data_IF_985591493197
#
_entry.id   IF_985591493197
#
_cell.length_a   1.000
_cell.length_b   1.000
_cell.length_c   1.000
_cell.angle_alpha   90.00
_cell.angle_beta   90.00
_cell.angle_gamma   90.00
#
_symmetry.space_group_name_H-M   'P 1'
#
loop_
_entity.id
_entity.type
_entity.pdbx_description
1 polymer ?
#
# COMPACT_ATOMS: atom_id res chain seq x y z
N UNK A 1 -24.00 -1.38 -41.15
CA UNK A 1 -23.49 -0.87 -39.65
C UNK A 1 -22.86 0.79 -40.19
N UNK A 2 -23.85 1.58 -39.59
CA UNK A 2 -23.18 3.24 -39.75
C UNK A 2 -21.46 3.34 -39.41
N UNK A 3 -21.14 4.64 -40.10
CA UNK A 3 -19.93 5.02 -39.23
C UNK A 3 -20.02 5.21 -37.77
N UNK A 4 -21.50 6.12 -37.69
CA UNK A 4 -21.64 6.52 -35.90
C UNK A 4 -21.41 4.89 -35.28
N UNK A 5 -21.74 4.03 -35.80
CA UNK A 5 -21.89 3.01 -34.66
C UNK A 5 -20.54 2.33 -34.65
N UNK A 6 -19.53 2.31 -35.64
CA UNK A 6 -18.47 1.68 -35.68
C UNK A 6 -17.59 3.09 -34.45
N UNK A 7 -17.64 4.37 -34.39
CA UNK A 7 -16.87 4.81 -33.86
C UNK A 7 -17.33 4.94 -32.07
N UNK A 8 -18.44 4.61 -32.06
CA UNK A 8 -19.07 4.46 -30.65
C UNK A 8 -18.82 2.94 -30.05
N UNK A 9 -18.58 2.04 -31.21
CA UNK A 9 -18.17 0.78 -30.64
C UNK A 9 -16.45 0.87 -30.65
N UNK A 10 -15.74 1.22 -31.01
CA UNK A 10 -14.71 1.81 -31.12
C UNK A 10 -13.89 2.54 -29.85
N UNK A 11 -14.59 3.62 -29.59
CA UNK A 11 -14.40 4.54 -28.82
C UNK A 11 -14.88 3.89 -27.12
N UNK A 12 -15.78 2.69 -27.55
CA UNK A 12 -16.59 2.04 -25.66
C UNK A 12 -15.24 1.12 -25.73
N UNK A 13 -14.45 0.62 -26.03
CA UNK A 13 -13.33 -0.43 -26.43
C UNK A 13 -12.24 0.35 -25.79
N UNK A 14 -11.41 1.55 -26.29
CA UNK A 14 -10.05 2.13 -25.86
C UNK A 14 -10.75 2.62 -24.59
N UNK A 15 -12.03 3.28 -24.37
CA UNK A 15 -12.31 3.63 -22.86
C UNK A 15 -12.43 2.63 -22.20
N UNK A 16 -13.19 1.42 -22.07
CA UNK A 16 -12.39 0.14 -21.21
C UNK A 16 -11.60 -0.43 -21.01
N UNK A 17 -10.27 -0.12 -21.90
CA UNK A 17 -8.87 -0.33 -21.58
C UNK A 17 -8.86 0.87 -20.52
N UNK A 18 -8.72 1.63 -20.94
CA UNK A 18 -8.19 2.73 -20.19
C UNK A 18 -8.67 2.72 -19.18
N UNK A 19 -10.22 2.84 -18.44
CA UNK A 19 -10.58 2.30 -17.38
C UNK A 19 -9.82 1.26 -16.54
N UNK A 20 -9.61 -0.04 -17.18
CA UNK A 20 -8.92 -0.98 -16.08
C UNK A 20 -7.54 -0.48 -16.22
N UNK A 21 -7.15 -0.41 -16.68
CA UNK A 21 -4.98 0.55 -16.19
C UNK A 21 -5.39 1.19 -15.26
N UNK A 22 -6.48 1.87 -15.45
CA UNK A 22 -6.68 3.58 -13.99
C UNK A 22 -7.50 2.51 -12.92
N UNK A 23 -8.08 0.98 -12.77
CA UNK A 23 -8.46 0.91 -11.58
C UNK A 23 -7.37 -0.52 -11.47
N UNK A 24 -6.12 -0.76 -12.08
CA UNK A 24 -5.03 -1.39 -11.75
C UNK A 24 -4.22 -0.65 -11.42
N UNK A 25 -3.93 0.34 -11.36
CA UNK A 25 -3.37 1.61 -10.72
C UNK A 25 -4.03 1.73 -9.18
N UNK A 26 -4.67 2.16 -9.66
CA UNK A 26 -5.94 2.35 -8.40
C UNK A 26 -5.70 1.25 -7.05
N UNK A 27 -5.72 0.14 -7.64
CA UNK A 27 -6.00 -1.08 -6.61
C UNK A 27 -4.06 -0.83 -5.68
N UNK A 28 -3.13 -1.48 -7.13
CA UNK A 28 -2.01 -1.11 -6.37
C UNK A 28 -1.45 -0.58 -5.51
N UNK A 29 -1.66 1.41 -5.98
CA UNK A 29 -1.43 2.35 -4.94
C UNK A 29 -1.98 2.48 -3.74
N UNK A 30 -3.57 1.85 -3.96
CA UNK A 30 -4.43 1.63 -2.63
C UNK A 30 -3.85 0.39 -1.54
N UNK A 31 -3.42 -0.34 -2.28
CA UNK A 31 -2.62 -2.22 -1.59
C UNK A 31 -1.51 -1.57 -0.61
N UNK A 32 -0.38 -0.53 -1.60
CA UNK A 32 0.61 -0.24 -1.03
C UNK A 32 0.46 1.03 0.06
N UNK A 33 -0.31 2.17 0.24
CA UNK A 33 -0.90 2.78 1.14
C UNK A 33 -1.76 2.15 2.35
N UNK A 34 -2.00 1.09 2.22
CA UNK A 34 -2.78 0.34 2.88
C UNK A 34 -1.87 -0.26 3.74
N UNK A 35 -1.15 -1.21 3.25
CA UNK A 35 -0.05 -1.90 3.51
C UNK A 35 1.08 -1.07 4.47
N UNK A 36 0.93 -0.10 4.51
CA UNK A 36 2.06 1.56 5.45
C UNK A 36 0.90 1.94 6.56
N UNK A 37 0.37 1.21 7.08
CA UNK A 37 -0.45 1.82 8.17
C UNK A 37 0.52 1.43 9.19
N UNK A 38 0.27 2.15 10.15
CA UNK A 38 0.80 2.06 11.23
C UNK A 38 1.03 0.97 12.07
N UNK A 39 -0.47 0.18 12.17
CA UNK A 39 -0.31 -0.60 12.70
C UNK A 39 0.70 -2.36 11.85
N UNK A 40 0.69 -2.20 10.77
CA UNK A 40 1.12 -3.13 9.99
C UNK A 40 2.46 -2.94 9.38
N UNK A 41 3.52 -1.66 9.90
CA UNK A 41 4.48 -0.94 9.81
C UNK A 41 5.02 -1.92 11.55
N UNK A 42 4.45 -1.23 12.19
CA UNK A 42 4.68 -1.48 13.89
C UNK A 42 4.47 -3.30 13.82
N UNK A 43 3.96 -4.20 12.97
CA UNK A 43 3.86 -5.37 13.13
C UNK A 43 5.03 -6.18 12.52
N UNK A 44 5.41 -5.25 11.14
CA UNK A 44 6.43 -6.06 10.76
C UNK A 44 7.91 -5.65 10.01
N UNK A 45 8.10 -4.29 10.22
CA UNK A 45 9.27 -3.40 10.15
C UNK A 45 10.48 -3.89 11.69
N UNK A 46 10.20 -4.22 12.79
CA UNK A 46 10.96 -4.77 13.73
C UNK A 46 11.76 -5.68 13.42
N UNK A 47 11.20 -6.64 12.73
CA UNK A 47 12.06 -7.72 12.61
C UNK A 47 13.04 -7.20 11.61
N UNK A 48 12.63 -6.44 10.41
CA UNK A 48 13.54 -5.85 9.30
C UNK A 48 14.44 -4.80 10.04
N UNK A 49 14.16 -4.46 10.99
CA UNK A 49 15.27 -3.38 11.40
C UNK A 49 15.84 -3.51 12.42
N UNK A 50 15.72 -4.91 12.90
CA UNK A 50 16.55 -5.95 13.80
C UNK A 50 17.69 -6.30 12.76
N UNK A 51 17.54 -7.14 11.70
CA UNK A 51 18.28 -7.36 10.73
C UNK A 51 19.48 -5.81 9.95
N UNK A 52 18.64 -4.95 10.35
CA UNK A 52 19.50 -4.07 9.19
C UNK A 52 19.82 -3.03 10.06
N UNK A 53 19.66 -2.67 11.45
CA UNK A 53 20.28 -1.75 12.22
C UNK A 53 20.57 -2.33 13.48
N UNK A 54 20.62 -3.52 13.96
CA UNK A 54 20.43 -4.07 15.60
C UNK A 54 21.42 -5.14 14.56
N UNK A 55 22.65 -4.76 14.23
CA UNK A 55 23.60 -6.38 13.78
C UNK A 55 23.68 -6.90 15.00
N UNK A 56 24.04 -8.31 14.83
CA UNK A 56 24.35 -8.86 16.16
C UNK A 56 25.36 -8.28 17.08
N UNK A 57 26.97 -8.22 16.34
CA UNK A 57 27.82 -6.99 17.57
C UNK A 57 26.76 -5.82 18.46
N UNK A 58 25.87 -5.02 17.30
CA UNK A 58 25.59 -3.95 18.14
C UNK A 58 24.69 -4.24 19.25
N UNK A 59 23.90 -5.97 19.23
CA UNK A 59 23.47 -6.67 19.99
C UNK A 59 23.83 -6.73 21.42
N UNK A 60 25.32 -7.02 20.99
CA UNK A 60 26.26 -7.88 21.92
C UNK A 60 26.55 -6.86 22.65
N UNK A 61 27.14 -5.21 22.11
CA UNK A 61 27.52 -4.08 22.60
C UNK A 61 26.43 -3.44 23.80
N UNK A 62 25.05 -3.68 23.11
CA UNK A 62 24.07 -3.47 24.47
C UNK A 62 23.99 -4.20 25.40
N UNK A 63 24.27 -6.04 24.95
CA UNK A 63 24.22 -6.90 25.95
C UNK A 63 25.49 -6.17 27.31
N UNK A 64 26.56 -6.31 26.47
CA UNK A 64 27.67 -5.75 27.45
C UNK A 64 27.72 -4.84 28.01
N UNK A 65 26.99 -3.33 27.53
CA UNK A 65 26.98 -2.04 28.44
C UNK A 65 25.21 -2.75 29.09
N UNK A 66 24.59 -3.23 29.25
CA UNK A 66 23.17 -3.46 30.19
C UNK A 66 23.40 -3.43 31.55
N UNK A 67 24.55 -3.78 31.89
CA UNK A 67 25.03 -3.32 33.29
C UNK A 67 25.75 -2.07 33.43
N UNK A 68 26.55 -1.50 32.97
CA UNK A 68 26.37 0.36 32.84
C UNK A 68 25.11 1.13 32.94
N UNK A 69 23.76 0.43 32.26
CA UNK A 69 22.68 1.20 32.17
C UNK A 69 22.09 1.13 33.39
N UNK A 70 21.62 -0.20 33.66
CA UNK A 70 21.59 -0.53 35.20
C UNK A 70 21.67 0.24 36.44
N UNK A 71 23.20 0.00 36.54
CA UNK A 71 23.95 1.18 37.58
C UNK A 71 23.58 2.74 37.38
N UNK A 72 23.62 3.42 35.95
CA UNK A 72 23.00 4.50 35.85
C UNK A 72 21.59 4.70 36.02
N UNK A 73 21.11 3.70 35.98
CA UNK A 73 19.33 3.91 36.18
C UNK A 73 19.58 4.08 38.17
N UNK A 74 19.63 3.20 38.42
CA UNK A 74 19.88 3.34 40.24
C UNK A 74 20.74 4.28 40.32
N UNK A 75 21.60 4.57 40.45
CA UNK A 75 22.78 6.00 40.68
C UNK A 75 21.68 7.63 40.30
N UNK A 76 21.31 7.51 39.40
CA UNK A 76 20.81 8.83 38.77
C UNK A 76 19.98 9.29 39.27
N UNK A 77 18.90 8.39 39.58
CA UNK A 77 17.32 8.23 40.12
C UNK A 77 16.51 8.95 38.62
N UNK A 78 16.95 8.45 37.68
CA UNK A 78 16.67 8.96 36.45
C UNK A 78 15.49 7.85 35.83
N UNK A 79 14.43 7.93 35.57
CA UNK A 79 13.44 7.34 35.38
C UNK A 79 13.79 6.64 33.56
N UNK A 80 14.71 7.18 33.30
CA UNK A 80 15.15 7.14 31.97
C UNK A 80 16.76 7.09 31.43
N UNK A 81 17.26 6.75 30.56
CA UNK A 81 18.50 6.57 29.84
C UNK A 81 18.96 6.88 28.62
N UNK A 82 19.65 7.44 27.94
CA UNK A 82 19.96 7.63 26.56
C UNK A 82 20.88 6.83 26.12
N UNK A 83 20.81 6.07 24.96
CA UNK A 83 21.29 5.17 24.72
C UNK A 83 21.71 5.41 22.93
N UNK A 84 23.74 5.68 23.22
CA UNK A 84 23.47 6.62 21.84
C UNK A 84 23.46 5.25 20.48
N UNK A 85 22.72 5.68 19.67
CA UNK A 85 22.80 4.95 18.36
C UNK A 85 23.82 5.27 17.15
N UNK A 86 24.53 4.49 16.62
CA UNK A 86 25.68 4.45 15.61
C UNK A 86 24.88 4.87 14.44
N UNK A 87 23.94 6.13 14.15
CA UNK A 87 23.06 6.02 13.30
C UNK A 87 22.81 7.41 13.16
N UNK A 88 23.51 8.37 12.01
CA UNK A 88 22.90 9.75 11.36
C UNK A 88 21.60 10.37 11.86
N UNK A 89 20.57 9.37 11.44
CA UNK A 89 19.73 10.00 11.72
C UNK A 89 18.68 10.09 12.85
N UNK A 90 19.31 9.22 13.74
CA UNK A 90 18.70 9.04 15.11
C UNK A 90 20.37 8.42 15.81
N UNK A 91 20.23 9.82 16.26
CA UNK A 91 21.86 9.77 17.11
C UNK A 91 21.61 8.72 18.61
N UNK A 92 20.50 9.16 19.05
CA UNK A 92 19.87 8.53 20.30
C UNK A 92 18.84 8.38 20.83
N UNK A 93 18.94 7.17 21.34
CA UNK A 93 16.71 7.10 21.82
C UNK A 93 17.42 7.05 23.50
N UNK A 94 16.14 7.32 23.97
CA UNK A 94 15.37 7.79 25.56
C UNK A 94 14.58 6.43 25.41
N UNK A 95 15.42 5.26 26.30
CA UNK A 95 14.70 4.28 27.21
C UNK A 95 14.47 4.69 28.45
N UNK A 96 12.96 4.08 28.93
CA UNK A 96 12.88 3.91 30.28
C UNK A 96 13.55 2.91 30.78
N UNK A 97 14.00 3.27 32.27
CA UNK A 97 14.88 2.27 33.03
C UNK A 97 14.31 0.93 33.26
N UNK A 98 12.42 0.81 33.54
CA UNK A 98 12.02 0.06 33.73
C UNK A 98 12.10 -1.23 32.33
N UNK A 99 12.21 -0.91 31.10
CA UNK A 99 12.18 -1.69 29.97
C UNK A 99 14.39 -2.15 29.94
N UNK A 100 14.53 -1.50 30.34
CA UNK A 100 16.34 -1.75 31.11
C UNK A 100 16.17 -2.93 31.97
N UNK A 101 15.32 -2.78 33.00
CA UNK A 101 15.57 -3.64 34.39
C UNK A 101 14.89 -5.10 34.07
N UNK A 102 14.47 -5.09 32.44
CA UNK A 102 13.89 -6.22 31.85
C UNK A 102 14.92 -6.91 31.21
N UNK A 103 15.80 -6.53 30.96
CA UNK A 103 17.36 -7.00 30.76
C UNK A 103 17.57 -6.68 28.84
N UNK A 104 18.01 -7.27 27.94
CA UNK A 104 18.76 -6.68 27.21
C UNK A 104 17.43 -7.19 25.89
N UNK A 105 16.75 -7.96 25.50
CA UNK A 105 15.92 -8.42 25.01
C UNK A 105 14.39 -7.76 24.89
N UNK A 106 13.86 -6.85 25.64
CA UNK A 106 12.77 -6.24 26.18
C UNK A 106 13.47 -4.74 25.95
N UNK A 107 15.11 -4.79 26.37
CA UNK A 107 15.06 -3.34 25.96
C UNK A 107 15.54 -2.96 24.53
N UNK A 108 15.79 -3.83 24.06
CA UNK A 108 16.24 -3.79 21.97
C UNK A 108 14.63 -3.60 21.64
N UNK A 109 13.51 -4.35 22.31
CA UNK A 109 12.39 -4.34 21.58
C UNK A 109 12.06 -3.10 21.56
N UNK A 110 12.06 -2.56 22.40
CA UNK A 110 11.40 -1.18 23.04
C UNK A 110 12.29 -0.06 21.87
N UNK A 111 13.64 -0.30 22.33
CA UNK A 111 14.20 0.59 20.99
C UNK A 111 13.81 0.64 19.86
N UNK A 112 13.81 -0.28 19.03
CA UNK A 112 12.97 -0.76 17.99
C UNK A 112 11.91 -0.28 17.48
N UNK A 113 11.27 -0.35 18.40
CA UNK A 113 9.55 0.35 18.31
C UNK A 113 9.56 1.66 18.23
N UNK A 114 10.68 2.19 19.44
CA UNK A 114 10.52 3.99 19.12
C UNK A 114 11.41 3.95 18.01
N UNK A 115 12.72 3.41 17.30
CA UNK A 115 12.62 3.77 16.05
C UNK A 115 11.58 3.90 14.87
N UNK A 116 11.08 2.62 14.49
CA UNK A 116 9.67 2.56 14.09
C UNK A 116 9.15 3.57 13.98
N UNK A 117 8.73 4.21 14.98
CA UNK A 117 7.79 5.05 15.30
C UNK A 117 8.19 6.73 14.91
N UNK A 118 9.48 6.88 15.32
CA UNK A 118 9.86 8.17 14.60
C UNK A 118 10.26 7.80 12.86
N UNK A 119 10.46 6.78 12.44
CA UNK A 119 10.67 6.75 11.09
C UNK A 119 9.34 6.83 10.76
N UNK A 120 8.15 6.77 11.41
CA UNK A 120 7.22 6.47 10.91
C UNK A 120 6.46 7.99 10.65
N UNK A 121 6.58 8.53 11.60
CA UNK A 121 5.73 10.60 12.07
C UNK A 121 7.11 11.22 11.41
N UNK A 122 8.33 10.50 11.24
CA UNK A 122 9.54 11.81 10.62
C UNK A 122 8.80 12.83 9.75
N UNK A 123 9.04 14.04 9.57
CA UNK A 123 8.52 14.97 8.97
C UNK A 123 9.25 15.39 7.69
N UNK A 124 9.76 14.69 6.76
CA UNK A 124 10.56 14.49 5.25
C UNK A 124 10.50 16.07 4.63
N UNK A 125 10.94 17.06 5.00
CA UNK A 125 11.39 18.15 4.06
C UNK A 125 11.63 18.13 2.64
N UNK A 126 11.29 17.57 1.89
CA UNK A 126 11.47 16.98 0.49
C UNK A 126 9.97 17.23 -0.12
N UNK A 127 10.25 17.74 -1.66
CA UNK A 127 9.27 18.11 -2.46
C UNK A 127 8.73 17.00 -3.57
N UNK A 128 8.67 16.27 -3.07
CA UNK A 128 7.95 14.85 -4.01
C UNK A 128 8.64 13.69 -3.79
N UNK A 129 7.98 12.36 -4.23
CA UNK A 129 8.11 11.00 -3.85
C UNK A 129 9.34 10.68 -4.04
N UNK A 130 10.16 10.86 -5.49
CA UNK A 130 11.27 10.51 -6.10
C UNK A 130 12.45 11.27 -5.43
N UNK A 131 12.26 12.56 -5.00
CA UNK A 131 13.71 13.34 -4.32
C UNK A 131 13.14 12.49 -2.41
N UNK A 132 12.58 12.09 -2.13
CA UNK A 132 12.48 12.06 -0.41
C UNK A 132 12.90 10.88 -0.62
N UNK A 133 13.01 9.58 -1.86
CA UNK A 133 13.04 8.24 -1.59
C UNK A 133 14.37 8.51 -2.09
N UNK A 134 15.09 9.55 -2.58
CA UNK A 134 16.50 9.25 -2.99
C UNK A 134 17.67 9.99 -1.60
N UNK A 135 16.82 10.82 -1.00
CA UNK A 135 17.22 11.49 0.33
C UNK A 135 17.46 10.74 1.27
N UNK A 136 16.02 10.12 1.83
CA UNK A 136 15.82 9.43 2.75
C UNK A 136 14.95 7.95 2.18
N UNK A 137 15.56 7.13 2.24
CA UNK A 137 14.93 5.61 1.81
C UNK A 137 13.69 5.35 3.18
N UNK A 138 14.06 5.48 4.37
CA UNK A 138 12.88 5.28 5.43
C UNK A 138 11.44 5.95 5.09
N UNK A 139 11.59 7.06 4.16
CA UNK A 139 10.59 8.05 3.84
C UNK A 139 9.39 6.62 3.17
N UNK A 140 9.95 5.58 2.33
CA UNK A 140 9.34 4.56 2.28
C UNK A 140 8.00 4.07 3.11
N UNK A 141 8.18 4.29 4.50
CA UNK A 141 7.57 3.38 5.65
C UNK A 141 6.75 4.58 6.45
N UNK A 142 7.15 5.73 5.69
CA UNK A 142 6.45 6.72 6.53
C UNK A 142 4.78 6.84 6.76
N UNK A 143 4.13 7.62 7.64
CA UNK A 143 2.72 8.36 7.17
C UNK A 143 2.24 9.22 6.35
N UNK A 144 4.54 9.92 6.09
CA UNK A 144 3.99 11.15 4.55
C UNK A 144 3.55 10.23 3.27
N UNK A 145 4.64 8.90 2.84
CA UNK A 145 4.28 8.69 1.98
C UNK A 145 3.32 7.47 1.96
N UNK A 146 2.63 7.29 3.04
CA UNK A 146 0.89 6.68 2.93
C UNK A 146 -0.25 7.72 2.75
N UNK A 147 0.33 9.01 3.05
CA UNK A 147 -0.70 10.19 2.60
C UNK A 147 -0.65 10.29 1.43
N UNK A 148 0.36 10.53 0.67
CA UNK A 148 0.87 10.84 -0.84
C UNK A 148 0.03 9.74 -1.36
N UNK A 149 0.56 8.19 -1.25
CA UNK A 149 0.04 7.50 -1.71
C UNK A 149 -1.69 7.18 -2.17
N UNK A 150 -2.46 7.51 -1.01
CA UNK A 150 -3.98 8.19 -0.89
C UNK A 150 -4.33 9.01 -1.51
N UNK A 151 -3.22 10.34 -1.58
CA UNK A 151 -3.81 11.49 -2.63
C UNK A 151 -4.00 10.93 -3.74
N UNK A 152 -2.85 10.14 -4.31
CA UNK A 152 -2.58 9.41 -5.63
C UNK A 152 -4.60 8.61 -6.17
N UNK A 153 -4.41 7.86 -4.72
CA UNK A 153 -5.55 6.84 -5.30
C UNK A 153 -6.86 7.42 -5.25
N UNK A 154 -6.81 8.70 -4.68
CA UNK A 154 -8.39 9.29 -4.70
C UNK A 154 -8.25 10.05 -6.22
N UNK A 155 -6.84 10.74 -6.18
CA UNK A 155 -7.25 11.19 -8.08
C UNK A 155 -7.80 10.28 -9.17
N UNK A 156 -6.98 9.22 -8.91
CA UNK A 156 -7.07 7.74 -10.03
C UNK A 156 -8.38 7.22 -9.44
N UNK A 157 -9.14 7.26 -8.61
CA UNK A 157 -10.30 6.95 -8.45
C UNK A 157 -11.44 8.01 -9.06
N UNK A 158 -11.32 9.29 -8.99
CA UNK A 158 -11.65 10.52 -9.82
C UNK A 158 -11.87 10.36 -11.39
N UNK A 159 -10.72 10.08 -11.84
CA UNK A 159 -10.52 9.64 -13.23
C UNK A 159 -11.12 8.63 -13.47
N UNK A 160 -10.96 7.37 -12.91
CA UNK A 160 -11.83 5.87 -13.32
C UNK A 160 -13.29 6.19 -13.34
N UNK A 161 -13.90 7.18 -12.41
CA UNK A 161 -15.40 7.65 -12.25
C UNK A 161 -15.93 8.16 -13.45
N UNK A 162 -14.94 9.06 -13.96
CA UNK A 162 -15.22 9.83 -15.28
C UNK A 162 -15.47 9.42 -16.57
N UNK A 163 -13.98 8.02 -16.62
CA UNK A 163 -14.20 6.94 -17.53
C UNK A 163 -15.58 6.22 -17.50
N UNK A 164 -15.84 5.54 -16.17
CA UNK A 164 -17.22 5.41 -15.71
C UNK A 164 -18.58 5.80 -16.38
N UNK A 165 -18.67 6.98 -16.43
CA UNK A 165 -19.67 7.78 -16.90
C UNK A 165 -19.40 7.29 -18.48
N UNK A 166 -18.56 7.76 -18.91
CA UNK A 166 -18.20 7.85 -20.62
C UNK A 166 -18.49 6.52 -20.79
N UNK A 167 -17.91 5.26 -20.27
CA UNK A 167 -18.35 3.86 -20.68
C UNK A 167 -19.91 4.07 -20.68
N UNK A 168 -20.67 4.55 -19.60
CA UNK A 168 -22.27 4.54 -19.89
C UNK A 168 -22.55 5.06 -20.92
N UNK A 169 -22.38 6.33 -21.52
CA UNK A 169 -22.75 7.19 -22.38
C UNK A 169 -22.54 6.41 -23.61
N UNK A 170 -21.13 6.04 -23.89
CA UNK A 170 -20.70 5.12 -25.09
C UNK A 170 -21.49 3.60 -25.16
N UNK A 171 -22.18 3.07 -24.36
CA UNK A 171 -22.94 1.91 -24.28
C UNK A 171 -24.21 1.98 -25.00
N UNK A 172 -25.08 1.00 -25.88
CA UNK A 172 -25.81 1.33 -26.38
C UNK A 172 -27.77 0.98 -25.98
N UNK A 173 -26.76 -0.36 -24.92
CA UNK A 173 -28.05 -0.90 -23.95
C UNK A 173 -27.50 -0.09 -22.34
N UNK A 174 -28.28 0.17 -21.72
CA UNK A 174 -27.00 0.99 -20.23
C UNK A 174 -27.23 -0.47 -19.09
N UNK A 175 -28.05 -1.16 -19.65
CA UNK A 175 -27.55 -3.14 -18.46
C UNK A 175 -26.46 -3.16 -19.08
N UNK A 176 -25.93 -2.99 -20.50
CA UNK A 176 -24.85 -3.72 -21.06
C UNK A 176 -23.74 -3.05 -20.37
N UNK A 177 -23.58 -1.77 -19.92
CA UNK A 177 -22.69 -0.94 -19.33
C UNK A 177 -22.26 -1.18 -18.10
N UNK A 178 -23.17 -1.93 -17.32
CA UNK A 178 -22.97 -1.98 -15.84
C UNK A 178 -22.15 -3.30 -15.56
N UNK A 179 -22.37 -4.34 -17.03
CA UNK A 179 -21.97 -5.61 -17.10
C UNK A 179 -20.03 -5.62 -17.22
N UNK A 180 -20.16 -4.51 -18.46
CA UNK A 180 -18.63 -4.26 -18.61
C UNK A 180 -18.24 -3.83 -17.43
N UNK A 181 -18.34 -3.27 -17.20
CA UNK A 181 -17.83 -2.46 -15.97
C UNK A 181 -17.32 -3.12 -14.64
N UNK A 182 -18.83 -4.03 -14.43
CA UNK A 182 -18.67 -5.09 -13.46
C UNK A 182 -17.41 -5.88 -13.92
N UNK A 183 -17.75 -6.47 -15.42
CA UNK A 183 -16.39 -7.82 -15.57
C UNK A 183 -15.05 -6.98 -15.79
N UNK A 184 -14.79 -5.95 -16.20
CA UNK A 184 -13.30 -5.34 -15.74
C UNK A 184 -12.94 -4.92 -14.54
N UNK A 185 -13.58 -4.98 -13.76
CA UNK A 185 -13.63 -4.58 -12.27
C UNK A 185 -13.39 -5.99 -11.43
N UNK A 186 -13.70 -7.10 -12.03
CA UNK A 186 -13.75 -8.14 -11.25
C UNK A 186 -12.45 -8.66 -12.27
N UNK A 187 -12.26 -8.92 -13.15
CA UNK A 187 -10.85 -8.94 -13.82
C UNK A 187 -9.54 -8.21 -13.46
N UNK A 188 -9.40 -7.34 -12.84
CA UNK A 188 -8.64 -6.69 -12.55
C UNK A 188 -8.67 -6.52 -11.43
N UNK A 189 -9.30 -6.90 -10.61
CA UNK A 189 -9.57 -7.39 -9.26
C UNK A 189 -8.23 -8.64 -9.01
N UNK A 190 -8.82 -9.67 -10.04
CA UNK A 190 -7.72 -11.30 -10.17
C UNK A 190 -6.58 -10.84 -10.48
N UNK A 191 -6.45 -9.74 -11.38
CA UNK A 191 -4.87 -9.52 -12.12
C UNK A 191 -4.28 -8.96 -10.41
N UNK A 192 -5.03 -8.01 -9.69
CA UNK A 192 -4.15 -7.39 -8.91
C UNK A 192 -3.74 -8.45 -7.67
N UNK A 193 -4.26 -10.01 -7.41
CA UNK A 193 -4.35 -10.72 -6.52
C UNK A 193 -2.70 -11.71 -6.74
N UNK A 194 -2.86 -11.77 -8.57
CA UNK A 194 -1.98 -12.56 -9.10
C UNK A 194 -0.34 -11.78 -9.34
N UNK A 195 -0.87 -10.11 -9.70
CA UNK A 195 0.80 -9.73 -9.12
C UNK A 195 0.72 -9.15 -8.10
N UNK A 196 0.44 -9.11 -7.03
CA UNK A 196 0.50 -9.06 -6.12
C UNK A 196 2.04 -10.68 -5.30
N UNK A 197 1.45 -11.45 -5.60
CA UNK A 197 1.95 -12.68 -5.56
C UNK A 197 3.51 -12.58 -6.39
N UNK A 198 3.04 -12.52 -7.71
CA UNK A 198 4.19 -12.18 -8.94
C UNK A 198 5.20 -11.33 -8.23
N UNK A 199 5.04 -10.02 -7.73
CA UNK A 199 5.88 -8.94 -7.89
C UNK A 199 6.39 -9.62 -6.49
N UNK A 200 6.02 -9.96 -5.17
CA UNK A 200 6.59 -10.94 -3.93
C UNK A 200 7.81 -11.68 -4.72
N UNK A 201 7.40 -12.74 -5.37
CA UNK A 201 8.59 -13.53 -6.04
C UNK A 201 9.75 -12.43 -6.89
N UNK A 202 9.55 -11.84 -7.69
CA UNK A 202 10.33 -11.07 -8.53
C UNK A 202 11.45 -10.20 -7.51
N UNK A 203 10.02 -9.52 -6.25
CA UNK A 203 11.44 -8.65 -5.15
C UNK A 203 12.27 -10.32 -4.40
N UNK A 204 11.87 -10.93 -4.46
CA UNK A 204 12.36 -12.21 -3.46
C UNK A 204 13.86 -12.71 -4.21
N UNK A 205 13.53 -12.38 -5.48
CA UNK A 205 14.88 -12.94 -6.33
C UNK A 205 16.04 -11.57 -7.02
N UNK A 206 15.49 -10.67 -6.08
CA UNK A 206 16.77 -10.02 -6.39
C UNK A 206 17.74 -9.62 -5.52
N UNK A 207 19.01 -9.88 -5.62
CA UNK A 207 20.17 -9.65 -5.22
C UNK A 207 20.64 -9.11 -3.97
N UNK A 208 20.57 -9.45 -3.09
CA UNK A 208 20.27 -8.88 -1.17
C UNK A 208 21.89 -8.03 -1.50
N UNK A 209 21.53 -6.69 -2.11
CA UNK A 209 22.42 -5.56 -1.43
C UNK A 209 22.30 -4.89 -0.51
N UNK A 210 23.70 -5.58 0.03
CA UNK A 210 23.38 -5.02 1.68
C UNK A 210 23.01 -5.56 2.87
N UNK A 211 22.97 -6.38 3.12
CA UNK A 211 22.30 -7.45 3.97
C UNK A 211 20.59 -7.48 4.01
N UNK A 212 19.68 -6.88 3.71
CA UNK A 212 18.68 -6.36 3.84
C UNK A 212 18.12 -7.48 2.78
N UNK A 213 17.26 -8.67 3.11
CA UNK A 213 16.74 -9.54 1.52
C UNK A 213 15.59 -8.57 1.32
N UNK A 214 15.54 -8.68 0.33
CA UNK A 214 14.08 -7.45 -0.22
C UNK A 214 12.79 -8.66 -0.30
N UNK A 215 12.91 -9.71 -0.14
CA UNK A 215 11.52 -10.35 0.30
C UNK A 215 11.02 -10.08 1.59
N UNK A 216 11.81 -9.34 3.16
CA UNK A 216 10.77 -8.94 3.43
C UNK A 216 10.12 -7.78 3.19
N UNK A 217 10.90 -6.52 2.68
CA UNK A 217 10.13 -5.54 2.18
C UNK A 217 8.34 -5.66 1.30
N UNK A 218 8.43 -6.69 0.76
CA UNK A 218 7.77 -7.44 -0.37
C UNK A 218 6.61 -7.66 0.59
N UNK A 219 6.75 -8.26 1.71
CA UNK A 219 5.85 -8.76 2.75
C UNK A 219 5.12 -7.87 2.96
N UNK A 220 5.96 -7.04 3.54
CA UNK A 220 5.28 -5.24 4.14
C UNK A 220 4.08 -4.93 2.90
N UNK A 221 4.62 -4.55 1.82
CA UNK A 221 3.92 -3.72 0.82
C UNK A 221 2.89 -4.29 0.58
N UNK A 222 3.11 -6.00 0.16
CA UNK A 222 1.54 -6.85 -0.08
C UNK A 222 0.99 -7.47 0.84
N UNK A 223 1.08 -7.11 2.22
CA UNK A 223 0.06 -7.32 3.31
C UNK A 223 -0.92 -7.59 3.09
N UNK A 224 -1.98 -6.11 2.60
CA UNK A 224 -2.86 -5.56 2.52
C UNK A 224 -3.73 -6.18 1.12
N UNK A 225 -3.08 -6.55 -0.21
CA UNK A 225 -3.37 -6.85 -0.80
C UNK A 225 -4.40 -7.73 -0.80
N UNK A 226 -4.62 -8.72 -0.31
CA UNK A 226 -6.42 -9.64 -0.12
C UNK A 226 -7.20 -8.81 0.32
N UNK A 227 -7.26 -7.67 1.46
CA UNK A 227 -8.36 -7.21 1.49
C UNK A 227 -8.52 -5.74 0.40
N UNK A 228 -7.39 -5.63 -0.49
CA UNK A 228 -8.50 -4.18 -1.47
C UNK A 228 -8.66 -5.34 -2.91
N UNK A 229 -8.05 -6.42 -2.96
CA UNK A 229 -8.82 -7.17 -3.76
C UNK A 229 -10.06 -7.86 -3.64
N UNK A 230 -10.49 -8.31 -2.31
CA UNK A 230 -12.05 -8.66 -1.83
C UNK A 230 -12.45 -7.13 -2.10
N UNK A 231 -12.37 -5.86 -2.13
CA UNK A 231 -13.18 -4.54 -2.49
C UNK A 231 -13.26 -4.55 -3.96
N UNK A 232 -12.68 -4.62 -4.60
CA UNK A 232 -12.88 -4.88 -5.78
C UNK A 232 -13.38 -5.75 -6.76
N UNK A 233 -13.48 -6.67 -6.15
CA UNK A 233 -13.94 -8.16 -6.34
C UNK A 233 -15.90 -7.40 -5.50
N UNK A 234 -15.75 -7.17 -4.57
CA UNK A 234 -17.29 -7.11 -4.43
C UNK A 234 -18.23 -5.88 -5.48
N UNK A 235 -16.96 -4.64 -5.45
CA UNK A 235 -18.07 -3.80 -6.46
C UNK A 235 -18.35 -4.36 -7.67
N UNK A 236 -17.11 -5.29 -8.46
CA UNK A 236 -17.56 -6.49 -9.64
C UNK A 236 -18.59 -6.88 -9.50
N UNK A 237 -18.78 -7.40 -8.32
CA UNK A 237 -20.29 -8.69 -8.38
C UNK A 237 -21.30 -7.59 -8.34
N UNK A 238 -20.91 -6.68 -6.92
CA UNK A 238 -22.47 -5.25 -7.30
C UNK A 238 -23.02 -4.57 -8.37
N UNK A 239 -21.97 -4.30 -9.47
CA UNK A 239 -21.97 -3.61 -10.79
C UNK A 239 -22.67 -4.91 -11.60
N UNK A 240 -22.18 -6.26 -11.54
CA UNK A 240 -22.75 -7.31 -12.59
C UNK A 240 -24.24 -7.55 -12.14
N UNK A 241 -24.27 -7.80 -10.84
CA UNK A 241 -25.81 -7.75 -10.03
C UNK A 241 -26.77 -6.79 -10.67
N UNK A 242 -26.59 -5.55 -10.64
CA UNK A 242 -27.05 -4.69 -10.71
C UNK A 242 -27.52 -4.23 -12.29
N UNK A 243 -26.55 -4.68 -13.12
CA UNK A 243 -26.89 -5.30 -14.52
C UNK A 243 -27.81 -5.43 -14.66
N UNK A 244 -27.77 -7.16 -14.59
CA UNK A 244 -29.03 -8.15 -14.16
C UNK A 244 -29.82 -7.65 -13.98
N UNK A 245 -30.18 -7.21 -12.96
CA UNK A 245 -31.23 -6.45 -12.60
C UNK A 245 -31.81 -5.62 -13.33
N UNK A 246 -31.55 -4.42 -13.85
CA UNK A 246 -31.71 -3.64 -14.73
C UNK A 246 -32.30 -4.42 -16.11
N UNK A 247 -31.65 -5.40 -16.60
CA UNK A 247 -32.24 -6.32 -17.51
C UNK A 247 -33.21 -6.78 -17.39
N UNK A 248 -33.43 -7.59 -16.32
CA UNK A 248 -35.23 -7.73 -16.17
C UNK A 248 -35.99 -7.25 -16.00
N UNK A 249 -35.97 -5.57 -15.41
CA UNK A 249 -36.49 -4.71 -15.45
C UNK A 249 -37.09 -3.82 -16.96
N UNK A 250 -36.35 -4.32 -17.66
CA UNK A 250 -36.10 -3.93 -19.35
C UNK A 250 -36.48 -2.05 -18.95
N UNK A 251 -35.64 -1.15 -17.97
CA UNK A 251 -35.05 -0.08 -17.71
C UNK A 251 -34.03 0.02 -18.49
N UNK A 252 -34.54 1.58 -19.55
CA UNK A 252 -33.42 1.81 -20.26
C UNK A 252 -33.10 1.23 -21.31
N UNK A 253 -34.03 0.12 -21.93
CA UNK A 253 -33.89 -0.23 -23.40
C UNK A 253 -34.84 0.81 -24.20
N UNK A 254 -33.84 1.37 -24.80
CA UNK A 254 -34.05 2.35 -26.28
C UNK A 254 -35.02 1.06 -27.13
N UNK A 255 -36.42 1.16 -27.29
CA UNK A 255 -37.06 0.70 -27.57
C UNK A 255 -36.61 0.96 -29.38
N UNK A 256 -35.95 0.04 -30.07
CA UNK A 256 -35.31 -0.13 -31.60
C UNK A 256 -36.83 -0.49 -31.89
N UNK A 257 -37.52 1.32 -32.05
CA UNK A 257 -38.37 1.47 -32.94
C UNK A 257 -37.81 0.73 -34.23
N UNK A 258 -38.93 -0.23 -34.57
CA UNK A 258 -38.93 -0.73 -36.28
C UNK A 258 -39.49 0.55 -37.29
N UNK A 259 -38.78 0.72 -37.18
CA UNK A 259 -39.16 1.64 -38.49
C UNK A 259 -38.46 0.53 -39.89
N UNK A 260 -39.62 -0.05 -39.84
CA UNK A 260 -40.01 -0.65 -40.90
C UNK A 260 -39.23 -0.14 -42.82
N UNK A 261 -39.29 -0.75 -43.25
CA UNK A 261 -39.09 -0.56 -44.65
C UNK A 261 -36.99 -0.43 -45.05
#
# INVERSE_FOLDING_TARGET
MGFLGFLRTSGLVIVSVILAILLLALGTISTLGFSINHENVQKTVPDVLKQTYLTPESQQQMSGNLLQFQLYCNQTNSENVTIPLNNSEFPYLVVPCTEVYKGTNSTVDYCVNQLVNEMYYKDYSCSGVRDCINKNPTYLVSNRFREDLMHYALVFLLISLACFVLVFLLARKKSNACFIIGIITGAVSLLLLIFGNVLKDFLGSLPSSQGISPSSFANIFFSSSTSVFLIFLFFGLAFIITGIFLKVLSIGQVVDDEEEE
#
